data_IF_360391295811
#
_entry.id   IF_360391295811
#
_cell.length_a   1.000
_cell.length_b   1.000
_cell.length_c   1.000
_cell.angle_alpha   90.00
_cell.angle_beta   90.00
_cell.angle_gamma   90.00
#
_symmetry.space_group_name_H-M   'P 1'
#
loop_
_entity.id
_entity.type
_entity.pdbx_description
1 polymer ?
#
# COMPACT_ATOMS: atom_id res chain seq x y z
N UNK A 1 -18.22 -11.43 -49.70
CA UNK A 1 -17.04 -11.33 -49.33
C UNK A 1 -16.77 -10.14 -48.68
N UNK A 2 -16.31 -10.19 -46.82
CA UNK A 2 -16.03 -11.42 -46.41
C UNK A 2 -16.79 -10.63 -44.77
N UNK A 3 -17.08 -12.14 -44.51
CA UNK A 3 -18.12 -11.33 -42.93
C UNK A 3 -16.87 -11.20 -41.82
N UNK A 4 -16.34 -10.31 -40.96
CA UNK A 4 -15.49 -10.21 -40.15
C UNK A 4 -16.61 -10.42 -39.10
N UNK A 5 -16.80 -11.67 -38.82
CA UNK A 5 -17.51 -12.30 -37.73
C UNK A 5 -16.66 -11.78 -36.13
N UNK A 6 -17.74 -11.12 -35.27
CA UNK A 6 -17.48 -10.86 -33.85
C UNK A 6 -17.49 -11.71 -32.94
N UNK A 7 -16.51 -12.47 -32.92
CA UNK A 7 -16.24 -13.64 -31.70
C UNK A 7 -14.59 -13.78 -30.82
N UNK A 8 -15.46 -12.15 -30.52
CA UNK A 8 -14.38 -12.03 -29.54
C UNK A 8 -14.88 -11.92 -28.19
N UNK A 9 -15.27 -13.26 -27.33
CA UNK A 9 -16.61 -13.01 -26.10
C UNK A 9 -16.15 -14.39 -25.87
N UNK A 10 -15.28 -14.51 -24.17
CA UNK A 10 -15.15 -15.10 -23.09
C UNK A 10 -14.95 -16.56 -23.34
N UNK A 11 -13.19 -16.21 -22.20
CA UNK A 11 -13.03 -17.22 -21.68
C UNK A 11 -11.10 -16.70 -21.38
N UNK A 12 -11.25 -15.60 -20.43
CA UNK A 12 -10.39 -15.49 -19.27
C UNK A 12 -11.26 -14.67 -18.21
N UNK A 13 -11.71 -15.07 -17.00
CA UNK A 13 -11.89 -14.09 -15.62
C UNK A 13 -10.82 -12.80 -15.38
N UNK A 14 -11.24 -11.90 -14.55
CA UNK A 14 -10.41 -10.40 -14.24
C UNK A 14 -9.88 -9.96 -15.23
N UNK A 15 -10.63 -8.77 -15.59
CA UNK A 15 -10.72 -7.89 -16.76
C UNK A 15 -10.28 -6.23 -15.67
N UNK A 16 -8.88 -6.98 -14.72
CA UNK A 16 -8.25 -5.53 -14.02
C UNK A 16 -7.06 -6.04 -13.86
N UNK A 17 -6.18 -5.50 -15.07
CA UNK A 17 -4.90 -5.91 -15.59
C UNK A 17 -4.59 -4.56 -16.63
N UNK A 18 -3.20 -3.95 -16.16
CA UNK A 18 -2.44 -2.87 -16.61
C UNK A 18 -2.85 -3.03 -18.43
N UNK A 19 -3.43 -2.76 -19.04
CA UNK A 19 -4.04 -2.96 -20.57
C UNK A 19 -2.75 -1.88 -21.08
N UNK A 20 -2.93 -0.92 -20.33
CA UNK A 20 -1.30 0.54 -20.90
C UNK A 20 -0.28 -0.31 -21.35
N UNK A 21 0.87 -0.73 -20.27
CA UNK A 21 2.19 -1.29 -20.91
C UNK A 21 1.39 -2.48 -21.74
N UNK A 22 0.94 -3.22 -22.38
CA UNK A 22 0.41 -4.05 -23.23
C UNK A 22 1.45 -4.10 -24.53
N UNK A 23 2.19 -4.50 -24.88
CA UNK A 23 2.97 -5.23 -26.15
C UNK A 23 1.89 -5.75 -27.54
N UNK A 24 2.50 -5.18 -28.60
CA UNK A 24 1.46 -5.12 -29.87
C UNK A 24 1.00 -6.88 -29.74
N UNK A 25 1.85 -7.45 -29.88
CA UNK A 25 2.01 -9.03 -30.65
C UNK A 25 0.65 -9.67 -29.29
N UNK A 26 1.12 -8.97 -28.22
CA UNK A 26 0.25 -9.38 -26.83
C UNK A 26 -1.33 -9.07 -27.07
N UNK A 27 -1.34 -8.15 -27.50
CA UNK A 27 -2.76 -7.46 -28.26
C UNK A 27 -3.23 -8.53 -29.56
N UNK A 28 -2.52 -8.60 -30.49
CA UNK A 28 -2.78 -9.52 -31.73
C UNK A 28 -3.14 -11.60 -31.06
N UNK A 29 -2.59 -11.59 -29.59
CA UNK A 29 -3.01 -12.54 -29.38
C UNK A 29 -1.66 -13.78 -30.13
N UNK A 30 -0.86 -13.13 -30.32
CA UNK A 30 0.42 -13.86 -30.51
C UNK A 30 1.36 -14.57 -29.68
N UNK A 31 2.13 -15.60 -30.32
CA UNK A 31 3.13 -16.23 -29.04
C UNK A 31 3.84 -14.82 -27.82
N UNK A 32 3.82 -14.57 -26.78
CA UNK A 32 4.42 -13.70 -26.15
C UNK A 32 6.05 -14.50 -25.14
N UNK A 33 6.47 -13.87 -24.71
CA UNK A 33 7.67 -14.68 -23.99
C UNK A 33 8.21 -13.13 -23.32
N UNK A 34 9.20 -13.21 -23.12
CA UNK A 34 10.54 -12.11 -22.36
C UNK A 34 10.39 -10.86 -23.48
N UNK A 35 10.32 -10.56 -24.62
CA UNK A 35 10.30 -9.61 -25.57
C UNK A 35 8.69 -8.53 -25.00
N UNK A 36 8.11 -9.16 -24.53
CA UNK A 36 7.02 -8.26 -24.20
C UNK A 36 7.21 -7.76 -22.89
N UNK A 37 7.81 -7.91 -22.35
CA UNK A 37 8.16 -7.35 -21.34
C UNK A 37 9.32 -5.94 -21.20
N UNK A 38 10.41 -6.10 -22.58
CA UNK A 38 10.82 -5.40 -22.65
C UNK A 38 10.12 -4.10 -23.32
N UNK A 39 9.00 -4.67 -23.88
CA UNK A 39 8.38 -3.16 -24.51
C UNK A 39 7.54 -2.56 -23.50
N UNK A 40 6.99 -3.09 -22.35
CA UNK A 40 6.64 -2.74 -21.06
C UNK A 40 7.20 -2.12 -20.55
N UNK A 41 8.77 -1.99 -20.35
CA UNK A 41 9.65 -1.46 -19.98
C UNK A 41 9.91 -0.25 -20.67
N UNK A 42 10.53 -0.34 -21.99
CA UNK A 42 10.35 0.63 -22.58
C UNK A 42 9.20 2.10 -22.60
N UNK A 43 7.87 1.27 -22.06
CA UNK A 43 6.53 2.68 -21.95
C UNK A 43 7.12 3.16 -20.84
N UNK A 44 7.40 2.76 -19.39
CA UNK A 44 7.18 2.92 -18.25
C UNK A 44 8.32 3.72 -18.15
N UNK A 45 9.74 3.64 -18.78
CA UNK A 45 10.71 4.57 -18.71
C UNK A 45 10.44 5.80 -19.33
N UNK A 46 9.94 5.82 -20.74
CA UNK A 46 9.39 6.54 -21.70
C UNK A 46 8.41 7.62 -20.42
N UNK A 47 7.32 7.06 -19.99
CA UNK A 47 6.07 7.68 -19.10
C UNK A 47 7.06 8.20 -17.81
N UNK A 48 8.03 7.53 -17.31
CA UNK A 48 8.90 8.35 -15.98
C UNK A 48 9.89 9.48 -16.68
N UNK A 49 10.36 9.21 -17.74
CA UNK A 49 11.35 10.53 -18.27
C UNK A 49 10.46 11.75 -18.95
N UNK A 50 9.16 11.67 -19.36
CA UNK A 50 8.53 12.55 -20.12
C UNK A 50 8.26 13.43 -19.22
N UNK A 51 6.85 12.41 -17.77
CA UNK A 51 5.99 13.06 -16.95
C UNK A 51 4.51 12.36 -17.50
N UNK A 52 4.81 11.97 -18.53
CA UNK A 52 3.35 11.60 -19.36
C UNK A 52 3.46 10.35 -20.49
N UNK A 53 2.12 9.55 -20.02
CA UNK A 53 2.26 8.22 -20.99
C UNK A 53 2.23 8.72 -22.56
N UNK A 54 2.91 8.13 -23.72
CA UNK A 54 3.10 8.35 -24.75
C UNK A 54 1.50 8.02 -25.80
N UNK A 55 0.32 7.51 -25.47
CA UNK A 55 -0.57 7.31 -25.98
C UNK A 55 -2.15 7.62 -25.50
N UNK A 56 -3.31 7.72 -25.70
CA UNK A 56 -3.84 8.63 -24.74
C UNK A 56 -4.81 6.97 -24.47
N UNK A 57 -4.68 7.31 -23.39
CA UNK A 57 -5.53 5.86 -22.33
C UNK A 57 -6.91 6.84 -22.06
N UNK A 58 -7.18 7.75 -22.27
CA UNK A 58 -8.58 8.31 -21.91
C UNK A 58 -9.64 8.08 -22.48
N UNK A 59 -9.47 7.78 -23.99
CA UNK A 59 -10.61 6.73 -24.55
C UNK A 59 -11.26 5.24 -24.82
N UNK A 60 -10.67 4.52 -24.32
CA UNK A 60 -10.89 3.45 -23.42
C UNK A 60 -10.09 2.34 -24.06
N UNK A 61 -10.21 1.63 -23.75
CA UNK A 61 -8.65 0.15 -23.91
C UNK A 61 -9.10 -0.10 -25.46
N UNK A 62 -9.91 -0.08 -26.01
CA UNK A 62 -9.76 -0.73 -27.20
C UNK A 62 -9.03 0.40 -28.34
N UNK A 63 -9.47 1.80 -27.99
CA UNK A 63 -8.91 2.79 -29.12
C UNK A 63 -7.40 2.74 -28.51
N UNK A 64 -7.14 2.86 -27.03
CA UNK A 64 -5.41 2.09 -26.81
C UNK A 64 -4.62 0.97 -27.58
N UNK A 65 -5.52 0.06 -27.73
CA UNK A 65 -5.20 -1.20 -28.34
C UNK A 65 -4.45 -0.99 -29.95
N UNK A 66 -6.10 0.01 -30.35
CA UNK A 66 -5.50 0.26 -31.50
C UNK A 66 -4.35 1.38 -31.44
N UNK A 67 -4.56 2.33 -30.88
CA UNK A 67 -3.04 2.99 -31.16
C UNK A 67 -1.22 2.41 -30.89
N UNK A 68 -1.54 1.54 -29.96
CA UNK A 68 -0.06 0.71 -30.08
C UNK A 68 -0.03 -0.48 -31.21
N UNK A 69 -1.25 -0.69 -31.95
CA UNK A 69 -0.91 -1.61 -33.30
C UNK A 69 -0.50 -0.99 -34.40
N UNK A 70 -1.17 0.62 -34.57
CA UNK A 70 -1.35 1.16 -35.88
C UNK A 70 -0.33 2.36 -35.66
N UNK A 71 -0.41 3.16 -35.03
CA UNK A 71 0.68 4.21 -34.62
C UNK A 71 2.03 4.32 -34.71
N UNK A 72 3.11 5.09 -35.09
CA UNK A 72 4.41 4.55 -34.66
C UNK A 72 4.85 4.81 -33.33
N UNK A 73 5.75 4.10 -33.32
CA UNK A 73 6.44 4.19 -31.60
C UNK A 73 6.85 5.31 -31.82
N UNK A 74 6.58 5.55 -29.99
CA UNK A 74 7.46 6.67 -29.60
C UNK A 74 8.40 6.79 -29.23
N UNK A 75 8.58 7.97 -29.49
CA UNK A 75 10.57 8.39 -29.07
C UNK A 75 10.62 9.35 -28.50
N UNK A 76 11.72 9.64 -27.58
CA UNK A 76 11.13 11.05 -26.62
C UNK A 76 12.09 11.77 -27.33
N UNK A 77 12.09 13.30 -27.17
CA UNK A 77 12.34 13.79 -28.28
C UNK A 77 13.84 14.33 -27.56
N UNK A 78 14.79 14.41 -29.01
CA UNK A 78 15.81 14.02 -29.41
C UNK A 78 16.64 15.39 -28.09
N UNK A 79 15.42 16.71 -28.02
CA UNK A 79 16.25 18.04 -27.76
C UNK A 79 16.21 18.04 -26.31
N UNK A 80 15.83 17.20 -25.39
CA UNK A 80 15.38 17.70 -24.24
C UNK A 80 16.15 16.15 -23.69
N UNK A 81 16.07 15.27 -24.02
CA UNK A 81 16.56 13.75 -23.35
C UNK A 81 18.54 13.66 -24.41
N UNK A 82 18.88 12.96 -23.85
CA UNK A 82 20.07 11.89 -23.99
C UNK A 82 20.10 11.45 -25.15
N UNK A 83 20.89 11.72 -26.01
CA UNK A 83 21.32 10.26 -27.38
C UNK A 83 20.98 8.76 -26.68
N UNK A 84 21.87 8.69 -25.84
CA UNK A 84 21.38 7.14 -24.88
C UNK A 84 20.36 7.06 -24.59
N UNK A 85 19.32 7.52 -23.99
CA UNK A 85 18.03 7.34 -23.25
C UNK A 85 17.62 7.04 -24.81
N UNK A 86 17.38 8.02 -25.68
CA UNK A 86 16.46 7.93 -26.69
C UNK A 86 16.26 6.60 -27.67
N UNK A 87 17.43 6.25 -27.57
CA UNK A 87 18.14 5.03 -28.60
C UNK A 87 17.84 3.82 -27.55
N UNK A 88 17.64 3.67 -26.04
CA UNK A 88 17.55 2.61 -25.44
C UNK A 88 16.06 2.39 -25.03
N UNK A 89 15.27 3.32 -25.33
CA UNK A 89 13.76 3.74 -25.11
C UNK A 89 13.33 3.04 -26.86
N UNK A 90 14.00 3.95 -27.89
CA UNK A 90 13.76 2.90 -29.52
C UNK A 90 14.08 1.83 -30.17
N UNK A 91 15.36 1.25 -29.06
CA UNK A 91 14.97 -0.03 -29.21
C UNK A 91 14.08 -0.80 -28.37
N UNK A 92 13.69 -0.47 -27.00
CA UNK A 92 12.29 -0.99 -26.41
C UNK A 92 11.26 -1.03 -27.33
N UNK A 93 11.00 -0.17 -27.89
CA UNK A 93 9.56 -0.09 -28.00
C UNK A 93 9.31 -0.11 -29.62
N UNK A 94 9.89 -1.18 -30.07
CA UNK A 94 10.32 -1.86 -31.03
C UNK A 94 8.83 -2.36 -32.04
N UNK A 95 8.12 -2.68 -32.58
CA UNK A 95 6.55 -3.29 -32.40
C UNK A 95 6.81 -4.57 -33.05
N UNK A 96 7.89 -4.93 -33.72
CA UNK A 96 8.18 -6.37 -33.92
C UNK A 96 9.02 -7.03 -33.12
N UNK A 97 8.37 -8.29 -31.99
CA UNK A 97 9.00 -8.59 -31.09
C UNK A 97 10.38 -9.10 -31.51
N UNK A 98 11.10 -9.67 -32.41
CA UNK A 98 11.99 -10.65 -32.79
C UNK A 98 12.96 -9.52 -33.37
N UNK A 99 12.82 -8.42 -33.40
CA UNK A 99 13.66 -6.99 -33.72
C UNK A 99 13.93 -6.16 -32.33
N UNK A 100 13.23 -6.44 -31.09
CA UNK A 100 13.76 -6.01 -29.67
C UNK A 100 14.73 -7.04 -29.40
N UNK A 101 15.54 -5.74 -28.45
CA UNK A 101 16.88 -6.93 -28.11
C UNK A 101 16.27 -7.54 -26.41
N UNK A 102 17.41 -8.51 -26.45
CA UNK A 102 17.07 -8.88 -25.12
C UNK A 102 17.41 -8.42 -23.63
N UNK A 103 17.00 -8.72 -22.71
CA UNK A 103 17.05 -7.81 -21.39
C UNK A 103 18.71 -7.91 -21.46
N UNK A 104 19.59 -9.10 -21.46
CA UNK A 104 21.57 -9.52 -21.24
C UNK A 104 21.89 -8.43 -22.60
N UNK A 105 20.99 -7.99 -23.84
CA UNK A 105 21.84 -7.56 -24.74
C UNK A 105 21.38 -5.89 -24.04
N UNK A 106 20.46 -5.80 -23.38
CA UNK A 106 20.02 -4.45 -23.15
C UNK A 106 21.04 -3.86 -21.84
N UNK A 107 21.37 -4.55 -21.05
CA UNK A 107 22.11 -4.50 -20.33
C UNK A 107 23.80 -3.92 -20.45
N UNK A 108 24.07 -4.14 -21.84
CA UNK A 108 25.06 -3.72 -22.03
C UNK A 108 25.25 -2.49 -23.24
N UNK A 109 23.88 -1.68 -22.69
CA UNK A 109 23.60 -0.35 -23.83
C UNK A 109 23.96 0.01 -23.39
N UNK A 110 24.47 1.59 -23.92
CA UNK A 110 25.54 3.06 -23.25
C UNK A 110 24.59 3.33 -22.26
N UNK A 111 23.27 3.55 -22.37
CA UNK A 111 22.33 4.28 -21.16
C UNK A 111 22.72 3.79 -19.78
N UNK A 112 22.70 2.05 -20.18
CA UNK A 112 22.67 1.18 -18.66
C UNK A 112 24.17 1.27 -18.19
N UNK A 113 25.11 1.07 -19.24
CA UNK A 113 26.60 0.83 -18.39
C UNK A 113 26.63 2.26 -18.16
N UNK A 114 26.55 3.89 -18.56
CA UNK A 114 26.76 4.46 -18.22
C UNK A 114 26.33 4.75 -16.74
N UNK A 115 25.11 4.50 -16.21
CA UNK A 115 24.91 4.38 -14.84
C UNK A 115 25.42 3.48 -14.04
N UNK A 116 25.39 2.33 -14.29
CA UNK A 116 26.00 1.19 -13.88
C UNK A 116 27.39 1.60 -12.81
N UNK A 117 27.73 2.45 -12.44
CA UNK A 117 29.04 2.92 -11.62
C UNK A 117 28.67 4.63 -11.08
N UNK A 118 27.63 5.29 -12.02
CA UNK A 118 27.56 6.40 -11.17
C UNK A 118 27.00 6.35 -9.89
N UNK A 119 27.27 7.88 -9.21
CA UNK A 119 27.25 8.10 -7.74
C UNK A 119 26.16 8.60 -8.70
N UNK A 120 24.46 8.13 -8.08
CA UNK A 120 23.25 9.12 -7.99
C UNK A 120 22.80 8.87 -6.35
N UNK A 121 22.87 9.75 -5.74
CA UNK A 121 21.99 10.17 -4.57
C UNK A 121 20.62 10.16 -5.16
N UNK A 122 19.75 9.28 -5.07
CA UNK A 122 18.25 8.71 -5.42
C UNK A 122 18.05 8.94 -3.72
N UNK A 123 18.48 9.20 -2.60
CA UNK A 123 17.88 9.77 -1.21
C UNK A 123 17.77 11.03 -1.50
N UNK A 124 18.85 11.87 -2.00
CA UNK A 124 18.21 13.39 -1.77
C UNK A 124 17.38 13.50 -2.87
N UNK A 125 17.32 12.77 -4.15
CA UNK A 125 16.17 12.94 -5.31
C UNK A 125 14.91 12.52 -4.13
N UNK A 126 14.74 11.75 -3.85
CA UNK A 126 13.43 11.16 -3.45
C UNK A 126 12.90 12.03 -1.95
N UNK A 127 14.33 12.66 -1.35
CA UNK A 127 13.57 13.66 -0.37
C UNK A 127 13.44 14.81 -1.38
N UNK A 128 13.65 15.47 -2.46
CA UNK A 128 13.55 16.59 -3.06
C UNK A 128 12.13 16.47 -3.39
N UNK A 129 11.46 15.80 -3.79
CA UNK A 129 10.17 14.83 -4.60
C UNK A 129 8.94 14.64 -3.32
N UNK A 130 9.53 14.01 -2.27
CA UNK A 130 8.74 13.89 -1.49
C UNK A 130 9.40 14.56 0.22
N UNK A 131 8.19 15.51 0.48
CA UNK A 131 8.25 15.17 2.40
C UNK A 131 8.04 14.29 3.19
N UNK A 132 9.76 14.02 4.07
CA UNK A 132 9.89 12.74 4.96
C UNK A 132 8.53 12.42 5.57
N UNK A 133 8.22 13.92 6.23
CA UNK A 133 7.90 13.99 7.23
C UNK A 133 5.79 13.46 6.82
N UNK A 134 5.89 13.81 5.62
CA UNK A 134 4.04 13.79 5.37
C UNK A 134 4.02 12.19 4.71
N UNK A 135 5.56 11.30 4.37
CA UNK A 135 5.37 10.17 4.07
C UNK A 135 5.21 9.59 4.97
N UNK A 136 6.19 9.67 5.93
CA UNK A 136 6.10 9.36 7.65
C UNK A 136 4.36 9.27 8.38
N UNK A 137 3.72 10.52 8.01
CA UNK A 137 2.39 10.39 8.26
C UNK A 137 1.27 9.75 7.77
N UNK A 138 1.53 9.45 6.38
CA UNK A 138 0.90 8.30 5.55
C UNK A 138 1.02 6.67 5.85
N UNK A 139 2.15 6.58 6.17
CA UNK A 139 2.44 5.44 7.02
C UNK A 139 1.71 4.82 8.50
N UNK A 140 1.50 6.25 9.37
CA UNK A 140 1.02 5.97 9.84
C UNK A 140 -0.33 6.08 10.40
N UNK A 141 -0.76 6.85 9.47
CA UNK A 141 -2.55 6.78 8.99
C UNK A 141 -2.41 5.56 9.00
N UNK A 142 -1.81 4.59 7.76
CA UNK A 142 -2.51 3.37 7.02
C UNK A 142 -2.46 2.01 8.35
N UNK A 143 -1.54 2.44 9.09
CA UNK A 143 -1.32 1.00 10.11
C UNK A 143 -2.23 1.62 11.07
N UNK A 144 -2.81 2.56 11.54
CA UNK A 144 -3.69 2.90 12.40
C UNK A 144 -5.01 2.36 11.95
N UNK A 145 -5.17 2.74 10.96
CA UNK A 145 -6.40 2.07 10.26
C UNK A 145 -6.68 0.73 9.91
N UNK A 146 -5.58 0.22 9.09
CA UNK A 146 -5.86 -1.01 9.15
C UNK A 146 -5.72 -2.31 10.30
N UNK A 147 -4.91 -2.18 11.42
CA UNK A 147 -5.03 -2.18 12.58
C UNK A 147 -5.82 -1.70 13.65
N UNK A 148 -6.99 -1.40 13.57
CA UNK A 148 -7.92 -0.61 14.63
C UNK A 148 -9.44 -1.14 13.24
N UNK A 149 -9.25 -1.59 12.14
CA UNK A 149 -10.62 -2.55 11.30
C UNK A 149 -10.38 -3.79 11.45
N UNK A 150 -9.11 -4.16 11.59
CA UNK A 150 -8.88 -5.62 11.98
C UNK A 150 -9.15 -6.02 13.40
N UNK A 151 -8.88 -5.22 14.40
CA UNK A 151 -9.66 -5.46 15.96
C UNK A 151 -10.90 -5.29 16.07
N UNK A 152 -11.44 -4.25 15.28
CA UNK A 152 -12.95 -3.97 15.85
C UNK A 152 -13.56 -4.96 14.41
N UNK A 153 -12.38 -5.74 13.84
CA UNK A 153 -13.92 -6.06 12.83
C UNK A 153 -14.50 -7.69 13.56
N UNK A 154 -14.33 -8.05 11.87
CA UNK A 154 -14.97 -10.06 12.19
C UNK A 154 -13.60 -10.64 12.36
N UNK A 155 -13.89 -11.44 12.99
CA UNK A 155 -12.73 -13.13 13.40
C UNK A 155 -12.47 -13.55 11.91
N UNK A 156 -12.87 -13.73 10.81
CA UNK A 156 -12.33 -14.01 9.49
C UNK A 156 -11.57 -13.49 9.28
N UNK A 157 -11.31 -11.96 9.30
CA UNK A 157 -10.13 -11.02 8.88
C UNK A 157 -9.23 -10.73 10.28
N UNK A 158 -9.18 -11.34 11.56
CA UNK A 158 -8.51 -11.09 12.60
C UNK A 158 -7.62 -11.87 12.81
N UNK A 159 -7.48 -12.81 11.64
CA UNK A 159 -6.64 -13.92 11.55
C UNK A 159 -5.21 -13.33 11.15
N UNK A 160 -5.38 -12.41 10.17
CA UNK A 160 -4.21 -11.59 9.87
C UNK A 160 -3.26 -10.76 10.43
N UNK A 161 -3.80 -10.66 11.56
CA UNK A 161 -3.57 -9.48 12.40
C UNK A 161 -1.60 -10.34 12.60
N UNK A 162 -1.65 -11.71 12.50
CA UNK A 162 -0.27 -12.38 12.70
C UNK A 162 0.59 -11.59 11.79
N UNK A 163 -0.19 -11.23 10.67
CA UNK A 163 1.47 -11.07 9.23
C UNK A 163 2.06 -9.74 10.10
N UNK A 164 1.70 -9.27 10.94
CA UNK A 164 2.05 -7.66 11.22
C UNK A 164 3.11 -7.89 12.08
N UNK A 165 3.81 -9.16 12.96
CA UNK A 165 4.43 -9.26 13.52
C UNK A 165 5.90 -10.47 13.20
N UNK A 166 6.65 -10.36 13.67
CA UNK A 166 7.72 -11.29 13.78
C UNK A 166 8.16 -12.19 14.71
N UNK A 167 8.91 -12.94 14.90
CA UNK A 167 9.57 -14.05 15.70
C UNK A 167 9.73 -13.11 16.94
N UNK A 168 10.45 -12.17 16.41
CA UNK A 168 11.35 -11.65 17.88
C UNK A 168 10.63 -10.10 18.59
N UNK A 169 8.68 -10.45 18.24
CA UNK A 169 8.36 -9.14 17.97
C UNK A 169 7.17 -9.18 19.75
N UNK A 170 7.44 -8.17 20.36
CA UNK A 170 6.97 -7.80 21.50
C UNK A 170 5.68 -6.95 21.84
N UNK A 171 4.77 -7.57 22.53
CA UNK A 171 3.36 -7.02 22.62
C UNK A 171 3.26 -6.35 24.40
N UNK A 172 3.46 -5.50 25.50
CA UNK A 172 2.83 -5.38 26.34
C UNK A 172 1.80 -5.19 26.92
N UNK A 173 1.03 -5.18 27.92
CA UNK A 173 -0.27 -5.03 28.31
C UNK A 173 -0.04 -5.58 29.92
N UNK A 174 -0.79 -4.29 31.16
CA UNK A 174 -0.80 -4.72 32.09
C UNK A 174 0.47 -5.34 33.22
N UNK A 175 1.65 -4.86 32.44
CA UNK A 175 2.68 -5.38 33.00
C UNK A 175 3.25 -7.30 32.71
N UNK A 176 1.98 -7.70 31.32
CA UNK A 176 2.48 -8.82 30.96
C UNK A 176 3.15 -8.57 29.44
N UNK A 177 4.14 -9.60 29.09
CA UNK A 177 4.74 -9.40 27.84
C UNK A 177 4.56 -10.57 27.08
N UNK A 178 4.02 -10.31 25.73
CA UNK A 178 4.03 -11.48 25.06
C UNK A 178 5.08 -11.98 23.80
N UNK A 179 5.69 -12.34 23.46
CA UNK A 179 6.57 -12.76 22.44
C UNK A 179 6.13 -13.18 21.12
N UNK A 180 6.38 -13.33 19.98
CA UNK A 180 6.15 -13.75 18.91
C UNK A 180 4.76 -13.34 18.39
N UNK A 181 4.26 -13.91 17.15
CA UNK A 181 3.17 -13.66 16.74
C UNK A 181 1.88 -14.16 16.99
N UNK A 182 2.28 -15.63 17.61
CA UNK A 182 1.03 -16.43 18.03
C UNK A 182 0.82 -16.28 19.85
N UNK A 183 1.97 -15.68 20.22
CA UNK A 183 1.37 -15.34 21.84
C UNK A 183 0.85 -14.07 21.56
N UNK A 184 1.22 -13.31 20.84
CA UNK A 184 0.86 -12.03 20.53
C UNK A 184 -0.71 -12.03 20.37
N UNK A 185 -1.34 -12.42 19.56
CA UNK A 185 -2.14 -12.75 18.57
C UNK A 185 -3.19 -13.08 19.89
N UNK A 186 -2.80 -15.05 20.79
CA UNK A 186 -3.28 -15.20 21.59
C UNK A 186 -4.02 -14.08 22.55
N UNK A 187 -3.42 -13.03 23.01
CA UNK A 187 -3.15 -11.92 23.94
C UNK A 187 -3.94 -11.38 23.61
N UNK A 188 -3.85 -10.36 22.46
CA UNK A 188 -4.57 -9.54 21.41
C UNK A 188 -6.16 -10.36 21.37
N UNK A 189 -6.20 -11.42 21.23
CA UNK A 189 -7.62 -11.62 21.31
C UNK A 189 -8.47 -12.12 22.31
N UNK A 190 -7.75 -12.46 23.32
CA UNK A 190 -8.35 -12.32 24.20
C UNK A 190 -9.00 -10.83 24.68
N UNK A 191 -8.29 -9.74 24.98
CA UNK A 191 -8.43 -8.81 25.17
C UNK A 191 -9.78 -8.40 24.23
N UNK A 192 -9.68 -8.18 23.01
CA UNK A 192 -10.97 -8.02 22.16
C UNK A 192 -12.33 -8.69 22.60
N UNK A 193 -11.96 -9.89 23.24
CA UNK A 193 -13.26 -10.95 23.29
C UNK A 193 -13.79 -10.15 24.86
N UNK A 194 -12.68 -9.66 25.44
CA UNK A 194 -12.89 -8.82 26.59
C UNK A 194 -13.77 -7.47 26.40
N UNK A 195 -13.17 -6.53 25.49
CA UNK A 195 -13.60 -5.23 25.55
C UNK A 195 -15.18 -5.73 24.42
N UNK A 196 -14.76 -7.03 23.61
CA UNK A 196 -16.87 -6.89 23.22
C UNK A 196 -17.90 -7.16 24.49
N UNK A 197 -17.70 -7.91 25.50
CA UNK A 197 -18.06 -8.30 26.41
C UNK A 197 -19.34 -8.97 26.16
N UNK A 198 -20.19 -9.11 27.25
CA UNK A 198 -21.56 -9.58 27.07
C UNK A 198 -23.04 -9.35 26.53
N UNK A 199 -22.38 -7.63 25.76
CA UNK A 199 -23.46 -6.79 25.10
C UNK A 199 -24.05 -6.73 23.74
N UNK A 200 -24.27 -7.91 23.56
CA UNK A 200 -24.92 -7.65 22.02
C UNK A 200 -26.29 -6.36 21.99
N UNK A 201 -26.69 -5.91 20.85
CA UNK A 201 -25.77 -5.89 19.72
C UNK A 201 -24.23 -4.77 20.01
N UNK A 202 -24.54 -3.83 20.81
CA UNK A 202 -22.76 -3.12 21.28
C UNK A 202 -21.70 -3.50 21.93
N UNK A 203 -20.45 -2.94 21.74
CA UNK A 203 -19.43 -3.37 22.17
C UNK A 203 -18.14 -1.94 22.67
N UNK A 204 -17.32 -2.09 23.08
CA UNK A 204 -16.61 -1.51 23.29
C UNK A 204 -15.44 -1.04 22.10
N UNK A 205 -16.21 0.09 21.66
CA UNK A 205 -14.79 0.41 20.08
C UNK A 205 -13.91 1.58 20.71
N UNK A 206 -12.55 1.45 19.71
CA UNK A 206 -12.04 2.16 19.52
C UNK A 206 -12.35 3.52 18.87
N UNK A 207 -12.40 4.95 19.39
CA UNK A 207 -12.77 6.27 19.14
C UNK A 207 -10.46 6.40 19.18
N UNK A 208 -10.33 6.85 17.47
CA UNK A 208 -8.60 7.72 17.45
C UNK A 208 -8.96 9.19 17.84
N UNK A 209 -8.54 9.78 19.01
CA UNK A 209 -8.74 11.55 18.80
C UNK A 209 -7.03 11.60 18.62
N UNK A 210 -6.39 11.38 18.99
CA UNK A 210 -4.62 11.46 18.87
C UNK A 210 -3.53 10.32 17.87
N UNK A 211 -3.10 11.02 16.36
CA UNK A 211 -1.90 10.07 16.65
C UNK A 211 -0.75 11.19 15.91
N UNK A 212 0.26 10.63 16.60
CA UNK A 212 1.85 11.08 15.81
C UNK A 212 2.41 10.06 16.10
N UNK A 213 3.38 10.38 14.86
CA UNK A 213 4.51 9.51 14.44
C UNK A 213 6.09 10.43 14.77
N UNK A 214 7.05 9.41 14.70
CA UNK A 214 8.76 10.13 14.70
C UNK A 214 9.48 9.15 14.34
N UNK A 215 10.56 9.37 14.06
CA UNK A 215 11.37 8.72 13.45
C UNK A 215 12.01 7.61 14.74
N UNK A 216 12.45 6.13 13.98
CA UNK A 216 13.06 5.27 15.68
C UNK A 216 14.27 4.90 14.90
N UNK A 217 15.62 5.38 15.69
CA UNK A 217 16.97 4.63 14.97
C UNK A 217 17.03 4.97 13.48
N UNK A 218 17.33 4.29 12.70
CA UNK A 218 17.88 4.59 11.37
C UNK A 218 16.80 4.94 10.51
N UNK A 219 15.94 3.45 10.48
CA UNK A 219 15.32 3.05 9.06
C UNK A 219 13.66 2.91 9.91
N UNK A 220 13.78 2.75 11.19
CA UNK A 220 12.01 2.73 12.22
C UNK A 220 11.39 4.44 12.40
N UNK A 221 10.07 3.39 12.66
CA UNK A 221 9.16 4.32 12.94
C UNK A 221 8.80 4.37 14.43
N UNK A 222 8.41 4.97 14.72
CA UNK A 222 7.61 5.05 16.07
C UNK A 222 6.16 5.58 16.17
N UNK A 223 5.11 4.90 16.15
CA UNK A 223 3.80 5.38 16.19
C UNK A 223 3.14 5.37 17.79
N UNK A 224 2.64 6.74 17.64
CA UNK A 224 1.93 6.42 19.18
C UNK A 224 -0.02 6.91 18.78
N UNK A 225 -0.77 6.42 19.59
CA UNK A 225 -2.24 6.78 19.34
C UNK A 225 -2.72 6.88 21.20
N UNK A 226 -3.32 7.46 20.85
CA UNK A 226 -4.44 7.73 22.03
C UNK A 226 -5.86 8.27 21.56
N UNK A 227 -6.74 7.51 22.44
CA UNK A 227 -8.27 7.99 22.23
C UNK A 227 -8.92 7.18 23.79
N UNK A 228 -9.87 6.97 23.24
CA UNK A 228 -11.55 6.51 24.45
C UNK A 228 -11.99 5.00 23.78
N UNK A 229 -12.66 4.48 24.76
CA UNK A 229 -13.67 3.62 24.67
C UNK A 229 -14.53 4.12 24.88
N UNK A 230 -15.73 3.52 24.04
CA UNK A 230 -16.82 4.18 23.74
C UNK A 230 -17.96 2.97 23.17
N UNK A 231 -19.20 2.75 24.07
CA UNK A 231 -20.01 1.99 23.82
C UNK A 231 -20.21 2.17 22.31
N UNK A 232 -20.68 1.13 21.37
CA UNK A 232 -20.60 1.50 19.58
C UNK A 232 -20.67 0.80 18.78
N UNK A 233 -21.15 0.34 17.77
CA UNK A 233 -21.38 -0.43 17.06
C UNK A 233 -20.10 -0.33 15.62
N UNK A 234 -19.08 0.34 15.61
CA UNK A 234 -17.96 0.66 14.62
C UNK A 234 -16.95 1.64 15.22
N UNK A 235 -15.79 0.97 14.52
CA UNK A 235 -14.45 2.03 15.18
C UNK A 235 -14.63 3.91 14.56
N UNK A 236 -13.88 4.22 15.27
CA UNK A 236 -14.70 5.77 15.11
C UNK A 236 -12.99 6.94 14.81
N UNK A 237 -12.83 8.13 14.19
CA UNK A 237 -11.54 8.83 13.98
C UNK A 237 -12.05 10.07 14.28
N UNK A 238 -11.55 10.69 14.83
CA UNK A 238 -11.78 12.02 15.39
C UNK A 238 -10.82 13.11 14.58
N UNK A 239 -10.05 12.87 14.01
CA UNK A 239 -8.70 13.40 13.24
C UNK A 239 -8.89 14.22 12.11
N UNK A 240 -8.81 15.44 11.69
CA UNK A 240 -7.84 15.73 10.52
C UNK A 240 -7.32 15.27 9.19
N UNK A 241 -6.40 13.80 10.06
CA UNK A 241 -5.62 12.98 9.07
C UNK A 241 -6.56 11.93 8.44
N UNK A 242 -7.59 11.42 8.21
CA UNK A 242 -7.94 10.38 7.61
C UNK A 242 -9.44 9.72 7.31
N UNK A 243 -9.80 10.77 6.15
CA UNK A 243 -11.25 9.72 5.96
C UNK A 243 -11.50 8.97 4.62
N UNK A 244 -11.39 7.83 5.33
CA UNK A 244 -11.25 6.68 4.21
C UNK A 244 -12.66 6.57 3.27
N UNK A 245 -12.80 6.54 2.26
CA UNK A 245 -13.71 6.58 1.09
C UNK A 245 -15.16 5.74 1.85
N UNK A 246 -16.26 5.73 2.77
CA UNK A 246 -16.83 4.75 3.28
C UNK A 246 -16.88 5.08 4.69
N UNK A 247 -15.92 5.78 5.36
CA UNK A 247 -16.15 5.90 7.01
C UNK A 247 -16.67 7.39 7.08
N UNK A 248 -17.18 7.04 8.42
CA UNK A 248 -18.04 8.23 8.97
C UNK A 248 -17.09 9.01 10.08
N UNK A 249 -17.09 10.39 9.34
CA UNK A 249 -16.65 11.48 10.15
C UNK A 249 -16.93 11.58 11.81
N UNK A 250 -16.28 11.79 12.91
CA UNK A 250 -17.31 12.10 14.33
C UNK A 250 -18.10 13.74 13.66
N UNK A 251 -17.29 14.35 13.05
CA UNK A 251 -17.89 15.92 12.65
C UNK A 251 -19.64 15.45 11.89
N UNK A 252 -19.81 14.47 11.18
CA UNK A 252 -21.05 13.78 10.43
C UNK A 252 -21.95 13.31 11.99
N UNK A 253 -21.25 12.62 12.65
CA UNK A 253 -22.07 11.93 14.17
C UNK A 253 -21.79 12.81 14.99
N UNK A 254 -23.30 13.47 15.02
CA UNK A 254 -23.29 13.90 16.64
C UNK A 254 -23.31 13.33 17.87
N UNK A 255 -22.35 12.31 18.19
CA UNK A 255 -21.65 11.75 19.00
C UNK A 255 -21.13 12.47 19.99
N UNK A 256 -22.13 12.45 21.39
CA UNK A 256 -21.33 13.17 22.34
C UNK A 256 -19.83 12.29 22.80
N UNK A 257 -19.10 11.88 22.81
CA UNK A 257 -17.78 10.60 23.06
C UNK A 257 -17.93 11.21 24.45
N UNK A 258 -18.05 12.66 25.16
CA UNK A 258 -18.07 12.51 27.29
C UNK A 258 -18.99 11.84 27.52
N UNK A 259 -20.34 11.64 27.01
CA UNK A 259 -21.26 10.98 27.71
C UNK A 259 -20.92 9.44 27.64
N UNK A 260 -20.57 8.80 26.37
CA UNK A 260 -20.31 7.74 25.98
C UNK A 260 -19.11 6.63 26.46
N UNK A 261 -18.17 8.02 26.70
CA UNK A 261 -16.38 7.19 26.88
C UNK A 261 -16.55 6.56 28.60
N UNK A 262 -16.39 5.00 28.20
CA UNK A 262 -15.75 4.26 29.38
C UNK A 262 -14.74 4.09 29.48
N UNK A 263 -13.61 4.98 28.87
CA UNK A 263 -12.52 4.38 28.96
C UNK A 263 -11.39 4.99 28.03
N UNK A 264 -9.81 5.64 28.36
CA UNK A 264 -8.75 5.59 27.40
C UNK A 264 -8.02 4.73 27.67
N UNK A 265 -7.11 5.06 25.98
CA UNK A 265 -6.11 4.15 25.71
C UNK A 265 -4.94 5.09 25.40
N UNK A 266 -3.60 4.39 25.34
CA UNK A 266 -2.21 5.15 25.01
C UNK A 266 -1.66 3.87 24.23
N UNK A 267 -1.62 3.61 22.86
CA UNK A 267 -0.87 2.47 22.21
C UNK A 267 0.47 3.08 21.51
N UNK A 268 0.99 2.33 21.71
CA UNK A 268 2.31 2.86 20.71
C UNK A 268 3.00 1.58 20.24
N UNK A 269 3.32 1.80 18.94
CA UNK A 269 3.92 0.92 17.62
C UNK A 269 5.37 1.01 17.61
N UNK A 270 6.16 0.55 17.47
CA UNK A 270 7.23 0.48 16.64
C UNK A 270 7.57 -0.40 15.72
N UNK A 271 7.67 0.35 14.42
CA UNK A 271 8.12 -0.44 13.54
C UNK A 271 9.46 -0.34 12.55
N UNK A 272 9.72 -1.64 12.14
CA UNK A 272 10.77 -1.60 11.98
C UNK A 272 11.04 -1.97 10.17
N UNK A 273 11.89 -2.43 9.64
CA UNK A 273 11.92 -2.69 8.24
C UNK A 273 12.02 -4.23 8.02
N UNK A 274 11.69 -4.97 7.30
CA UNK A 274 11.79 -6.24 6.92
C UNK A 274 12.85 -6.38 6.29
N UNK A 275 13.00 -7.94 5.56
CA UNK A 275 14.01 -8.26 4.60
C UNK A 275 13.38 -7.90 3.36
N UNK A 276 12.24 -7.30 3.05
CA UNK A 276 12.10 -7.00 1.86
C UNK A 276 11.54 -5.56 1.74
N UNK A 277 11.93 -5.02 0.25
CA UNK A 277 12.23 -3.51 0.35
C UNK A 277 10.80 -2.99 0.36
N UNK A 278 10.19 -2.14 1.76
CA UNK A 278 9.13 -1.21 1.87
C UNK A 278 8.00 -2.28 2.64
N UNK A 279 8.44 -3.36 3.06
CA UNK A 279 7.67 -4.00 3.95
C UNK A 279 8.09 -3.64 5.11
N UNK A 280 7.57 -3.25 6.14
CA UNK A 280 7.71 -3.07 7.54
C UNK A 280 6.87 -4.12 8.28
N UNK A 281 7.15 -4.39 9.27
CA UNK A 281 6.31 -4.94 10.87
C UNK A 281 6.72 -4.66 12.01
N UNK A 282 5.89 -4.72 12.83
CA UNK A 282 5.75 -4.37 14.47
C UNK A 282 6.41 -5.08 15.16
N UNK A 283 7.91 -4.55 15.68
CA UNK A 283 8.72 -5.05 16.42
C UNK A 283 8.70 -4.79 17.95
N UNK A 284 7.37 -3.59 18.09
CA UNK A 284 7.26 -3.86 19.64
C UNK A 284 5.64 -3.07 19.84
N UNK A 285 5.17 -3.23 20.51
CA UNK A 285 3.47 -2.61 20.67
C UNK A 285 3.33 -2.49 22.42
N UNK A 286 2.94 -1.63 22.78
CA UNK A 286 2.82 -1.24 24.23
C UNK A 286 1.06 -0.51 24.18
N UNK A 287 0.58 -1.97 25.00
CA UNK A 287 -0.76 -1.06 25.04
C UNK A 287 -1.17 -0.34 25.98
N UNK A 288 -1.32 0.82 27.03
CA UNK A 288 -2.04 1.13 28.40
C UNK A 288 -3.65 1.16 28.04
N UNK A 289 -4.36 0.93 28.77
CA UNK A 289 -5.71 1.21 28.84
C UNK A 289 -6.08 1.79 30.86
N UNK A 290 -6.66 2.90 30.67
CA UNK A 290 -7.61 2.85 31.40
C UNK A 290 -8.80 2.99 31.56
N UNK A 291 -9.35 2.28 32.09
CA UNK A 291 -11.00 1.83 31.89
C UNK A 291 -11.64 2.21 32.78
N UNK A 292 -12.69 3.08 33.31
CA UNK A 292 -13.67 3.34 34.00
C UNK A 292 -13.95 2.85 35.31
N UNK A 293 -13.84 3.54 36.71
CA UNK A 293 -14.76 2.64 37.76
C UNK A 293 -16.23 1.29 37.35
N UNK A 294 -16.64 1.82 36.16
CA UNK A 294 -17.69 0.81 35.83
C UNK A 294 -17.49 -0.88 35.00
N UNK A 295 -16.16 -0.51 34.84
CA UNK A 295 -15.39 -1.48 33.81
C UNK A 295 -14.46 -2.31 34.97
N UNK A 296 -14.87 -2.29 36.39
CA UNK A 296 -13.75 -2.46 37.29
C UNK A 296 -13.97 -4.55 37.13
N UNK A 297 -14.86 -4.81 36.40
CA UNK A 297 -15.28 -6.59 35.98
C UNK A 297 -13.81 -6.84 35.41
N UNK A 298 -13.03 -6.42 34.95
CA UNK A 298 -11.85 -6.78 34.07
C UNK A 298 -10.70 -7.47 35.26
N UNK A 299 -10.60 -6.80 36.55
CA UNK A 299 -9.94 -6.98 37.66
C UNK A 299 -9.81 -8.86 37.85
N UNK A 300 -10.76 -9.78 37.57
CA UNK A 300 -11.24 -10.97 37.80
C UNK A 300 -10.91 -12.27 36.42
N UNK A 301 -9.76 -12.28 36.33
CA UNK A 301 -9.29 -13.50 35.20
C UNK A 301 -8.99 -13.22 34.72
#
# INVERSE_FOLDING_TARGET
MTNIGVNMFFQCATFVGTVTYMSPERIQNESYSYPADIWSLGLALFECGTGEFPYTANEGPVNLMLQILEDPSPSPSKNFFSPEFCTFIDACLLKCADARPTAEQLLSHPFITRYASAEVDLAAFVRSVFDPTQRMKDLADMLTMHYYLLFNGSDDLWHHSKTLYSDDSTFSFSEKVSTGPSEIFTTLSNLRKTLAGDWPPERLVHVVEKLQCRAHGDDGVAIRVSGSFIIGNQFLICGDGILAEGMQNIQDLAIDIKSKRMGTFKEQFIMEPGNVIGRYFISKQELNACLGQTVQIFKTT
#
